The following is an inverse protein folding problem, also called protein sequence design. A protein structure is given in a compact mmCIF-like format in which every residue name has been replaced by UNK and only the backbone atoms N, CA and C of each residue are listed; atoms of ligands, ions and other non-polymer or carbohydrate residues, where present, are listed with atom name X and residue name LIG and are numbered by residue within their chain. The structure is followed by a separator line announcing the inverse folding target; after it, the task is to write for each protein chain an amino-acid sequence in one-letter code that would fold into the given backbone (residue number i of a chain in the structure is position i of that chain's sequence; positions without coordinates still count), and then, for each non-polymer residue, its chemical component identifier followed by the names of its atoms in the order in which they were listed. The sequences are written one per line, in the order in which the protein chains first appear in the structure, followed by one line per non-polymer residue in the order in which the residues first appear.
data_IF_363340443888
#
_entry.id   IF_363340443888
#
_cell.length_a   1.000
_cell.length_b   1.000
_cell.length_c   1.000
_cell.angle_alpha   90.00
_cell.angle_beta   90.00
_cell.angle_gamma   90.00
#
_symmetry.space_group_name_H-M   'P 1'
#
loop_
_entity.id
_entity.type
_entity.pdbx_description
1 polymer ?
#
# COMPACT_ATOMS: atom_id res chain seq x y z
N UNK A 1 11.23 -6.90 -13.30
CA UNK A 1 10.40 -7.86 -13.79
C UNK A 1 9.37 -7.55 -14.34
N UNK A 2 8.74 -7.81 -15.46
CA UNK A 2 7.87 -6.63 -16.14
C UNK A 2 6.52 -6.86 -15.10
N UNK A 3 6.43 -8.00 -15.26
CA UNK A 3 4.72 -8.01 -14.64
C UNK A 3 4.51 -7.57 -13.34
N UNK A 4 5.61 -7.90 -12.73
CA UNK A 4 6.05 -7.08 -11.16
C UNK A 4 5.54 -5.89 -11.11
N UNK A 5 6.53 -5.38 -12.02
CA UNK A 5 5.98 -3.78 -11.70
C UNK A 5 4.66 -3.45 -11.93
N UNK A 6 3.95 -3.94 -12.98
CA UNK A 6 2.54 -3.59 -13.10
C UNK A 6 1.95 -3.87 -12.01
N UNK A 7 1.92 -5.31 -11.21
CA UNK A 7 1.27 -5.96 -10.20
C UNK A 7 1.35 -4.80 -8.96
N UNK A 8 2.87 -3.98 -8.87
CA UNK A 8 3.25 -2.92 -7.84
C UNK A 8 2.56 -1.85 -7.75
N UNK A 9 2.42 -1.43 -9.26
CA UNK A 9 2.23 -0.16 -9.27
C UNK A 9 0.48 0.37 -8.91
N UNK A 10 -0.12 -1.10 -9.20
CA UNK A 10 -1.79 -1.80 -9.36
C UNK A 10 -1.99 -1.58 -7.86
N UNK A 11 -0.98 -2.19 -7.39
CA UNK A 11 -1.45 -2.22 -5.44
C UNK A 11 -1.45 -0.92 -4.86
N UNK A 12 -0.01 -0.20 -5.83
CA UNK A 12 0.35 1.34 -5.17
C UNK A 12 -0.99 2.13 -5.58
N UNK A 13 -1.92 2.20 -6.65
CA UNK A 13 -2.68 2.95 -6.85
C UNK A 13 -4.06 2.88 -6.06
N UNK A 14 -4.42 1.37 -5.83
CA UNK A 14 -5.31 0.91 -4.90
C UNK A 14 -5.24 1.57 -3.59
N UNK A 15 -4.01 1.05 -3.36
CA UNK A 15 -3.53 2.10 -1.70
C UNK A 15 -4.04 3.55 -1.62
N UNK A 16 -3.48 4.12 -2.67
CA UNK A 16 -3.33 5.43 -2.66
C UNK A 16 -4.86 6.01 -2.45
N UNK A 17 -5.78 4.99 -3.29
CA UNK A 17 -7.11 5.17 -3.46
C UNK A 17 -8.34 5.83 -2.51
N UNK A 18 -7.71 3.50 -1.76
CA UNK A 18 -8.31 3.62 -0.53
C UNK A 18 -7.59 4.74 0.52
N UNK A 19 -6.98 4.62 0.66
CA UNK A 19 -6.27 5.61 2.02
C UNK A 19 -7.13 7.04 1.86
N UNK A 20 -7.22 7.70 0.48
CA UNK A 20 -7.69 8.68 0.68
C UNK A 20 -9.46 8.74 0.75
N UNK A 21 -10.15 7.67 0.52
CA UNK A 21 -11.61 7.37 0.29
C UNK A 21 -11.95 6.35 1.17
N UNK A 22 -11.74 5.54 2.16
CA UNK A 22 -11.71 4.74 3.29
C UNK A 22 -11.31 4.93 4.35
N UNK A 23 -11.33 5.97 4.79
CA UNK A 23 -11.13 6.27 5.96
C UNK A 23 -12.17 5.56 7.06
N UNK A 24 -13.52 5.58 6.45
CA UNK A 24 -14.13 5.41 7.44
C UNK A 24 -13.70 3.44 7.92
N UNK A 25 -13.65 2.97 6.80
CA UNK A 25 -13.22 1.36 6.95
C UNK A 25 -12.26 1.32 8.21
N UNK A 26 -11.16 1.95 7.83
CA UNK A 26 -10.40 1.69 9.27
C UNK A 26 -11.05 2.17 10.81
N UNK A 27 -11.84 2.79 10.94
CA UNK A 27 -12.45 3.33 12.18
C UNK A 27 -13.75 2.21 12.65
N UNK A 28 -14.26 1.65 11.13
CA UNK A 28 -15.56 0.24 11.63
C UNK A 28 -14.56 -0.77 12.43
N UNK A 29 -13.28 -0.58 11.55
CA UNK A 29 -12.12 -2.21 12.05
C UNK A 29 -11.80 -1.95 13.59
N UNK A 30 -11.39 -0.63 13.64
CA UNK A 30 -10.40 -0.69 14.59
C UNK A 30 -11.40 0.30 15.74
N UNK A 31 -12.29 0.67 15.45
CA UNK A 31 -13.34 1.50 16.36
C UNK A 31 -12.32 3.07 16.55
N UNK A 32 -12.39 4.08 17.10
CA UNK A 32 -11.43 5.19 17.27
C UNK A 32 -9.70 4.80 17.23
N UNK A 33 -9.20 5.62 16.01
CA UNK A 33 -7.88 5.10 16.46
C UNK A 33 -7.27 6.59 16.63
N UNK A 34 -5.75 6.20 17.12
CA UNK A 34 -5.61 7.15 17.96
C UNK A 34 -4.86 8.45 17.56
N UNK A 35 -4.21 8.15 15.79
CA UNK A 35 -3.76 9.20 15.09
C UNK A 35 -4.75 9.70 13.95
N UNK A 36 -5.35 10.70 14.28
CA UNK A 36 -6.50 10.66 12.81
C UNK A 36 -5.85 12.61 12.11
N UNK A 37 -4.78 12.55 12.54
CA UNK A 37 -3.92 13.59 11.76
C UNK A 37 -4.11 13.67 10.60
N UNK A 38 -4.71 13.91 9.21
CA UNK A 38 -4.54 14.39 8.26
C UNK A 38 -3.14 14.42 7.68
N UNK A 39 -2.25 15.39 8.64
CA UNK A 39 -1.14 15.56 8.04
C UNK A 39 0.04 15.06 8.18
N UNK A 40 -0.32 13.16 8.70
CA UNK A 40 0.29 12.19 8.81
C UNK A 40 0.04 11.35 7.79
N UNK A 41 -0.65 11.81 6.67
CA UNK A 41 -1.41 10.32 6.18
C UNK A 41 0.09 9.95 5.34
N UNK A 42 0.15 11.38 4.08
CA UNK A 42 1.31 11.18 3.35
C UNK A 42 2.44 10.32 3.44
N UNK A 43 3.20 11.00 4.83
CA UNK A 43 4.25 9.99 5.18
C UNK A 43 4.30 8.87 5.59
N UNK A 44 3.17 8.40 6.00
CA UNK A 44 2.81 7.12 6.59
C UNK A 44 2.96 6.33 5.38
N UNK A 45 1.88 6.83 4.29
CA UNK A 45 1.14 6.18 3.20
C UNK A 45 2.60 6.34 2.46
N UNK A 46 3.31 7.00 2.47
CA UNK A 46 4.85 6.87 1.79
C UNK A 46 5.89 5.79 1.96
N UNK A 47 5.85 5.99 3.44
CA UNK A 47 6.62 4.52 4.33
C UNK A 47 6.04 3.22 3.41
N UNK A 48 5.19 3.17 3.54
CA UNK A 48 4.63 1.57 3.37
C UNK A 48 4.59 1.66 2.21
N UNK A 49 4.24 2.22 0.90
CA UNK A 49 4.43 2.03 -0.44
C UNK A 49 5.72 1.97 -0.79
N UNK A 50 6.90 2.82 -0.42
CA UNK A 50 8.31 2.64 -0.37
C UNK A 50 8.37 1.06 -0.04
N UNK A 51 8.39 0.87 0.78
CA UNK A 51 8.77 -0.79 1.77
C UNK A 51 8.16 -1.79 0.62
N UNK A 52 6.80 -1.21 0.43
CA UNK A 52 6.49 -2.69 -0.85
C UNK A 52 7.00 -2.33 -1.77
N UNK A 53 7.14 -1.26 -2.01
CA UNK A 53 8.13 -1.27 -3.63
C UNK A 53 9.62 -1.60 -3.75
N UNK A 54 10.07 -1.90 -2.57
CA UNK A 54 11.60 -2.58 -2.51
C UNK A 54 11.32 -3.86 -1.92
N UNK A 55 10.25 -4.12 -1.88
CA UNK A 55 9.94 -6.10 -1.14
C UNK A 55 10.15 -7.12 -1.91
N UNK A 56 11.07 -7.79 -1.83
CA UNK A 56 11.64 -8.96 -2.18
C UNK A 56 10.38 -9.40 -3.17
N UNK A 57 10.78 -10.08 -4.47
CA UNK A 57 9.77 -10.94 -5.35
C UNK A 57 9.25 -11.93 -4.31
N UNK A 58 7.73 -12.21 -4.60
CA UNK A 58 7.20 -13.26 -4.06
C UNK A 58 7.53 -14.79 -4.56
N UNK A 59 7.81 -14.51 -6.10
CA UNK A 59 8.08 -15.49 -6.95
C UNK A 59 9.72 -15.05 -7.37
N UNK A 60 10.49 -15.34 -6.28
CA UNK A 60 12.04 -14.60 -7.36
C UNK A 60 12.90 -15.28 -8.12
N UNK A 61 12.02 -16.88 -8.03
CA UNK A 61 12.99 -18.08 -9.36
C UNK A 61 12.42 -18.48 -9.94
N UNK A 62 11.19 -17.03 -10.61
CA UNK A 62 10.33 -18.05 -11.51
C UNK A 62 10.79 -18.22 -13.22
N UNK A 63 10.99 -19.67 -13.29
CA UNK A 63 11.81 -20.67 -14.07
C UNK A 63 10.74 -19.57 -15.66
N UNK A 64 11.38 -19.60 -16.35
CA UNK A 64 11.25 -19.11 -18.31
C UNK A 64 9.95 -20.38 -18.41
N UNK A 65 8.75 -20.08 -18.68
CA UNK A 65 7.96 -20.96 -19.48
C UNK A 65 7.88 -21.12 -20.57
#
# INVERSE_FOLDING_TARGET
ERAEILWRFHFMMGAMSYAIAGTDALQLLAGKFDDEDPARLAPRLMSFLLGGLRAPLAYPDRPAA
#
